data_IF_430146900907
#
_entry.id   IF_430146900907
#
_cell.length_a   1.000
_cell.length_b   1.000
_cell.length_c   1.000
_cell.angle_alpha   90.00
_cell.angle_beta   90.00
_cell.angle_gamma   90.00
#
_symmetry.space_group_name_H-M   'P 1'
#
loop_
_entity.id
_entity.type
_entity.pdbx_description
1 polymer ?
#
# COMPACT_ATOMS: atom_id res chain seq x y z
N UNK A 1 -0.27 -6.85 7.77
CA UNK A 1 0.90 -7.75 7.56
C UNK A 1 0.86 -9.22 7.78
N UNK A 2 0.77 -9.57 6.18
CA UNK A 2 0.53 -10.73 5.57
C UNK A 2 1.95 -11.55 5.16
N UNK A 3 2.89 -11.29 4.84
CA UNK A 3 4.06 -11.78 4.64
C UNK A 3 4.52 -12.66 5.15
N UNK A 4 5.03 -12.82 6.54
CA UNK A 4 5.29 -13.88 7.22
C UNK A 4 4.17 -15.50 7.27
N UNK A 5 2.38 -15.28 7.14
CA UNK A 5 1.67 -16.46 7.10
C UNK A 5 2.21 -16.67 5.64
N UNK A 6 2.10 -16.18 4.54
CA UNK A 6 2.42 -16.44 3.30
C UNK A 6 3.95 -16.79 3.29
N UNK A 7 4.74 -16.80 3.60
CA UNK A 7 6.35 -17.52 3.73
C UNK A 7 6.16 -18.90 4.79
N UNK A 8 5.22 -18.90 5.62
CA UNK A 8 4.80 -19.87 6.33
C UNK A 8 4.14 -21.00 5.86
N UNK A 9 3.28 -20.58 4.33
CA UNK A 9 2.58 -21.17 3.82
C UNK A 9 3.09 -21.96 2.66
N UNK A 10 4.32 -21.18 1.79
CA UNK A 10 5.14 -22.01 0.89
C UNK A 10 6.10 -22.52 1.55
N UNK A 11 6.65 -22.61 2.73
CA UNK A 11 7.70 -23.44 3.21
C UNK A 11 6.81 -24.80 3.69
N UNK A 12 5.41 -24.58 3.87
CA UNK A 12 4.44 -25.91 3.96
C UNK A 12 4.34 -26.63 2.68
N UNK A 13 4.38 -25.87 1.37
CA UNK A 13 3.66 -26.48 0.36
C UNK A 13 5.32 -26.89 -0.19
N UNK A 14 6.65 -26.48 0.24
CA UNK A 14 7.97 -26.85 -0.20
C UNK A 14 8.84 -27.42 0.65
N UNK A 15 8.16 -28.60 1.73
CA UNK A 15 9.17 -28.81 2.71
C UNK A 15 10.53 -29.43 2.37
N UNK A 16 10.88 -29.50 1.27
CA UNK A 16 12.40 -30.14 0.89
C UNK A 16 12.70 -29.15 -0.19
N UNK A 17 12.39 -28.10 -0.23
CA UNK A 17 12.82 -26.94 -1.53
C UNK A 17 12.72 -26.01 -1.65
N UNK A 18 13.69 -25.31 -0.14
CA UNK A 18 14.45 -24.10 0.38
C UNK A 18 14.01 -22.47 -0.85
N UNK A 19 15.06 -22.68 -1.41
CA UNK A 19 15.11 -22.06 -2.65
C UNK A 19 14.17 -21.89 -3.33
N UNK A 20 12.89 -22.82 -3.47
CA UNK A 20 12.15 -22.33 -4.43
C UNK A 20 10.69 -22.11 -3.75
N UNK A 21 10.39 -22.46 -1.92
CA UNK A 21 9.57 -21.87 -1.28
C UNK A 21 9.96 -20.55 -1.08
N UNK A 22 11.17 -19.54 -0.97
CA UNK A 22 11.46 -18.64 -1.45
C UNK A 22 11.46 -17.82 -2.30
N UNK A 23 11.51 -18.14 -3.59
CA UNK A 23 11.67 -17.51 -4.84
C UNK A 23 9.62 -17.66 -4.86
N UNK A 24 8.96 -18.28 -4.33
CA UNK A 24 7.57 -18.07 -4.91
C UNK A 24 6.91 -17.26 -3.72
N UNK A 25 7.03 -17.04 -2.91
CA UNK A 25 6.98 -16.05 -1.75
C UNK A 25 7.76 -14.59 -2.18
N UNK A 26 8.61 -14.32 -2.42
CA UNK A 26 9.02 -13.24 -2.96
C UNK A 26 8.10 -12.58 -4.31
N UNK A 27 8.21 -13.83 -5.34
CA UNK A 27 7.44 -13.18 -6.21
C UNK A 27 5.89 -12.85 -6.04
N UNK A 28 5.23 -13.52 -5.02
CA UNK A 28 4.06 -13.05 -4.45
C UNK A 28 3.97 -11.79 -3.42
N UNK A 29 5.17 -11.47 -2.93
CA UNK A 29 5.19 -10.28 -2.24
C UNK A 29 5.85 -9.15 -2.64
N UNK A 30 6.02 -9.27 -3.76
CA UNK A 30 7.10 -7.92 -5.03
C UNK A 30 6.14 -6.98 -5.04
N UNK A 31 5.00 -7.26 -5.36
CA UNK A 31 4.05 -6.21 -5.95
C UNK A 31 3.34 -5.64 -4.99
N UNK A 32 3.42 -6.09 -3.97
CA UNK A 32 2.68 -5.70 -2.30
C UNK A 32 3.49 -3.89 -1.95
N UNK A 33 4.72 -4.83 -1.66
CA UNK A 33 6.08 -3.92 -1.37
C UNK A 33 6.41 -2.82 -1.94
N UNK A 34 6.37 -3.30 -2.93
CA UNK A 34 6.48 -1.77 -4.25
C UNK A 34 5.09 -0.93 -4.13
N UNK A 35 4.16 -1.48 -4.32
CA UNK A 35 2.97 -0.45 -4.40
C UNK A 35 3.02 0.23 -3.08
N UNK A 36 3.47 -0.40 -1.99
CA UNK A 36 3.65 0.22 -0.35
C UNK A 36 4.93 1.44 -0.65
N UNK A 37 6.25 0.67 -1.01
CA UNK A 37 7.17 2.05 -0.77
C UNK A 37 6.99 3.04 -1.98
N UNK A 38 6.17 2.91 -2.77
CA UNK A 38 5.84 3.68 -4.18
C UNK A 38 5.07 5.19 -2.87
N UNK A 39 3.81 4.75 -2.81
CA UNK A 39 2.58 4.71 -1.84
C UNK A 39 3.34 6.10 -0.85
N UNK A 40 4.32 5.44 -0.31
CA UNK A 40 5.75 5.83 1.28
C UNK A 40 6.21 7.19 0.41
N UNK A 41 6.82 6.65 -0.84
CA UNK A 41 7.38 7.75 -1.50
C UNK A 41 6.67 9.10 -1.93
N UNK A 42 5.65 8.85 -2.26
CA UNK A 42 4.54 10.42 -2.43
C UNK A 42 3.77 10.68 -1.32
N UNK A 43 3.32 10.17 -0.51
CA UNK A 43 3.20 10.35 0.95
C UNK A 43 4.05 11.19 1.59
N UNK A 44 5.20 10.60 1.98
CA UNK A 44 6.53 11.87 2.34
C UNK A 44 5.89 13.14 2.02
N UNK A 45 6.00 13.63 0.86
CA UNK A 45 5.58 14.91 0.37
C UNK A 45 4.38 15.72 1.34
N UNK A 46 3.67 15.15 1.76
CA UNK A 46 2.28 15.73 2.69
C UNK A 46 3.49 16.09 3.96
N UNK A 47 4.31 15.50 4.61
CA UNK A 47 4.66 15.73 5.82
C UNK A 47 5.85 16.57 5.88
N UNK A 48 7.09 16.41 4.78
CA UNK A 48 7.95 17.19 4.33
C UNK A 48 8.11 18.03 3.62
N UNK A 49 6.99 19.12 3.14
CA UNK A 49 7.46 19.31 1.72
C UNK A 49 8.26 19.73 0.75
N UNK A 50 8.68 19.28 0.20
CA UNK A 50 10.10 20.50 -0.81
C UNK A 50 9.95 21.08 -1.08
N UNK A 51 9.14 22.48 -1.55
CA UNK A 51 9.00 23.85 -2.18
C UNK A 51 7.52 24.01 -1.71
N UNK A 52 6.92 25.45 -1.89
CA UNK A 52 5.94 26.47 -1.49
C UNK A 52 4.57 25.83 -2.74
N UNK A 53 4.69 24.92 -3.56
CA UNK A 53 3.76 24.39 -4.55
C UNK A 53 3.07 23.21 -3.48
N UNK A 54 4.24 22.65 -3.07
CA UNK A 54 3.31 21.56 -2.11
C UNK A 54 2.78 21.59 -0.64
N UNK A 55 3.45 23.43 -0.19
CA UNK A 55 2.84 23.65 0.81
C UNK A 55 1.56 24.26 1.06
N UNK A 56 1.40 24.92 -0.17
CA UNK A 56 -0.43 25.64 -0.60
C UNK A 56 -1.09 24.16 -0.81
N UNK A 57 -0.66 22.94 -1.75
CA UNK A 57 -1.55 21.92 -1.79
C UNK A 57 -1.85 21.41 -0.76
N UNK A 58 -1.15 21.49 0.16
CA UNK A 58 -0.78 20.42 1.99
C UNK A 58 -2.45 21.14 2.22
N UNK A 59 -1.82 22.55 2.29
CA UNK A 59 -3.25 23.49 2.85
C UNK A 59 -4.28 23.03 2.48
N UNK A 60 -4.27 23.06 1.41
CA UNK A 60 -5.69 22.96 0.50
C UNK A 60 -6.26 21.78 1.19
N UNK A 61 -5.96 21.00 0.69
CA UNK A 61 -6.03 19.12 0.91
C UNK A 61 -6.57 18.98 2.58
N UNK A 62 -5.99 19.62 3.43
CA UNK A 62 -6.70 19.84 5.00
C UNK A 62 -7.74 20.08 4.86
N UNK A 63 -7.82 21.75 4.72
CA UNK A 63 -9.10 22.71 4.30
C UNK A 63 -10.48 21.56 3.67
N UNK A 64 -10.16 21.14 2.78
CA UNK A 64 -10.92 20.48 2.13
C UNK A 64 -11.46 19.08 2.96
N UNK A 65 -10.41 18.78 3.14
CA UNK A 65 -11.32 17.35 4.06
C UNK A 65 -11.69 17.60 5.70
N UNK A 66 -11.34 18.67 6.37
CA UNK A 66 -12.46 19.79 7.22
C UNK A 66 -13.65 19.75 6.72
N UNK A 67 -13.67 20.03 5.54
CA UNK A 67 -15.19 20.73 4.87
C UNK A 67 -16.30 19.91 4.62
N UNK A 68 -17.40 20.18 5.17
CA UNK A 68 -18.94 19.44 4.84
C UNK A 68 -19.44 18.76 3.22
N UNK A 69 -18.28 19.37 2.74
CA UNK A 69 -18.46 18.50 1.41
C UNK A 69 -17.46 17.10 1.51
N UNK A 70 -16.69 16.74 2.28
CA UNK A 70 -15.44 15.64 2.58
C UNK A 70 -16.09 14.43 1.94
N UNK A 71 -17.36 13.96 2.80
CA UNK A 71 -17.72 12.86 2.52
C UNK A 71 -17.90 12.24 1.32
N UNK A 72 -18.41 13.05 0.40
CA UNK A 72 -18.55 13.02 -0.67
C UNK A 72 -17.42 13.19 -1.65
N UNK A 73 -16.04 13.61 -1.36
CA UNK A 73 -15.06 13.57 -1.76
C UNK A 73 -14.15 12.67 -2.31
N UNK A 74 -14.28 12.17 -0.15
CA UNK A 74 -13.87 10.60 -0.22
C UNK A 74 -14.55 9.47 -0.59
N UNK A 75 -16.00 9.51 -1.06
CA UNK A 75 -16.58 8.76 -1.84
C UNK A 75 -15.93 8.46 -3.76
N UNK A 76 -15.95 9.77 -4.14
CA UNK A 76 -14.75 9.95 -5.27
C UNK A 76 -13.36 9.86 -5.67
N UNK A 77 -12.71 9.84 -4.20
CA UNK A 77 -11.74 9.64 -4.29
C UNK A 77 -10.71 8.38 -4.03
N UNK A 78 -11.98 7.33 -3.94
CA UNK A 78 -11.23 5.96 -3.31
C UNK A 78 -11.13 5.35 -4.39
N UNK A 79 -9.74 5.08 -4.39
CA UNK A 79 -9.14 4.16 -5.21
C UNK A 79 -9.17 2.50 -4.61
N UNK A 80 -9.50 1.46 -5.07
CA UNK A 80 -9.23 0.26 -5.14
C UNK A 80 -9.21 -0.47 -3.79
N UNK A 81 -10.76 -0.18 -3.62
CA UNK A 81 -11.36 -1.57 -2.55
C UNK A 81 -10.94 -3.48 -2.97
N UNK A 82 -10.14 -2.98 -3.56
CA UNK A 82 -9.80 -4.70 -4.25
C UNK A 82 -8.30 -4.91 -4.38
N UNK A 83 -7.65 -4.41 -3.01
CA UNK A 83 -5.81 -4.45 -3.27
C UNK A 83 -6.16 -5.62 -1.34
N UNK A 84 -6.92 -5.29 -0.27
CA UNK A 84 -7.04 -5.87 0.88
C UNK A 84 -7.62 -7.22 0.73
N UNK A 85 -8.80 -7.53 -0.39
CA UNK A 85 -9.46 -8.21 -0.53
C UNK A 85 -8.53 -9.89 -0.91
N UNK A 86 -7.93 -9.68 -1.59
CA UNK A 86 -6.86 -10.43 -3.01
C UNK A 86 -5.42 -11.38 -1.79
N UNK A 87 -5.20 -10.59 -0.88
CA UNK A 87 -3.80 -11.09 0.09
C UNK A 87 -4.59 -11.96 1.08
N UNK A 88 -5.98 -12.15 1.43
CA UNK A 88 -6.09 -13.29 2.39
C UNK A 88 -7.07 -14.91 1.22
N UNK A 89 -6.57 -14.71 -0.14
CA UNK A 89 -7.60 -15.44 -1.12
C UNK A 89 -6.34 -16.25 -1.29
N UNK A 90 -5.12 -16.14 -1.61
CA UNK A 90 -4.03 -16.63 -2.39
C UNK A 90 -2.93 -17.27 -1.54
#
# INVERSE_FOLDING_TARGET
>A
MAGAELLGNMLAQHPHDLPRALREWEAKLRPFTASLQQTATTMRQLFTPAGELQRILRATIIRLSNSPVAPVLRRLLRPGALTELDIVAA
#
